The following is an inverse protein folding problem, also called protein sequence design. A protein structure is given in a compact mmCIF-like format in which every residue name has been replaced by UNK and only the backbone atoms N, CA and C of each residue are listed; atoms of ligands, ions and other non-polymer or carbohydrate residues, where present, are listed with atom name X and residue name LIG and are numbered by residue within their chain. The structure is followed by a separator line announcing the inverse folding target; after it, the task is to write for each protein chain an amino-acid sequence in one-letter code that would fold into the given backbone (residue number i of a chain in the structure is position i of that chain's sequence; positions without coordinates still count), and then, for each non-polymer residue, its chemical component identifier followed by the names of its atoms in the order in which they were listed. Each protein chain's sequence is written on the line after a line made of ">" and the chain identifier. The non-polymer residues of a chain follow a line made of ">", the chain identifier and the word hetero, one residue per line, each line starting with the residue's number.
data_IF_939709982830
#
_entry.id   IF_939709982830
#
_cell.length_a   1.000
_cell.length_b   1.000
_cell.length_c   1.000
_cell.angle_alpha   90.00
_cell.angle_beta   90.00
_cell.angle_gamma   90.00
#
_symmetry.space_group_name_H-M   'P 1'
#
loop_
_entity.id
_entity.type
_entity.pdbx_description
1 polymer ?
#
# COMPACT_ATOMS: atom_id res chain seq x y z
N UNK A 1 3.28 11.91 -83.43
CA UNK A 1 3.93 10.59 -82.01
C UNK A 1 4.17 11.68 -80.93
N UNK A 2 5.37 12.41 -80.90
CA UNK A 2 5.98 12.86 -79.54
C UNK A 2 5.23 13.90 -78.89
N UNK A 3 4.41 14.40 -79.50
CA UNK A 3 3.53 15.24 -78.17
C UNK A 3 2.17 14.29 -77.42
N UNK A 4 1.93 13.54 -78.06
CA UNK A 4 1.15 12.28 -76.80
C UNK A 4 1.17 12.00 -75.83
N UNK A 5 2.89 11.29 -76.38
CA UNK A 5 3.78 11.05 -74.73
C UNK A 5 3.68 11.88 -73.78
N UNK A 6 3.99 13.11 -73.95
CA UNK A 6 4.58 14.41 -73.19
C UNK A 6 2.96 14.12 -72.20
N UNK A 7 2.03 14.53 -72.70
CA UNK A 7 0.44 14.66 -72.10
C UNK A 7 0.27 13.83 -71.42
N UNK A 8 0.52 12.12 -71.93
CA UNK A 8 0.66 11.54 -71.09
C UNK A 8 1.01 11.39 -69.64
N UNK A 9 2.49 11.04 -69.58
CA UNK A 9 2.62 11.49 -68.46
C UNK A 9 2.91 12.62 -67.86
N UNK A 10 2.19 13.57 -67.96
CA UNK A 10 2.32 14.64 -67.29
C UNK A 10 0.91 14.28 -66.05
N UNK A 11 0.16 13.39 -66.98
CA UNK A 11 -1.14 13.50 -66.21
C UNK A 11 -0.95 12.09 -65.07
N UNK A 12 0.14 10.83 -65.38
CA UNK A 12 0.74 10.05 -65.13
C UNK A 12 1.44 10.46 -63.72
N UNK A 13 2.56 11.90 -63.47
CA UNK A 13 3.18 12.37 -63.05
C UNK A 13 2.45 13.04 -61.86
N UNK A 14 1.36 13.63 -62.05
CA UNK A 14 0.33 14.66 -61.18
C UNK A 14 -0.44 13.10 -60.03
N UNK A 15 -0.84 11.84 -61.04
CA UNK A 15 -2.01 11.35 -60.19
C UNK A 15 -0.99 10.76 -59.32
N UNK A 16 0.34 9.98 -59.35
CA UNK A 16 0.98 9.86 -58.62
C UNK A 16 1.67 10.83 -57.12
N UNK A 17 1.86 11.83 -57.59
CA UNK A 17 2.42 12.62 -57.08
C UNK A 17 0.95 13.01 -55.43
N UNK A 18 -0.59 13.26 -56.03
CA UNK A 18 -1.22 13.30 -54.65
C UNK A 18 -1.11 11.98 -54.23
N UNK A 19 -1.40 10.37 -54.85
CA UNK A 19 -1.16 9.67 -53.90
C UNK A 19 0.15 9.42 -52.94
N UNK A 20 1.48 9.93 -53.67
CA UNK A 20 2.48 10.15 -52.50
C UNK A 20 2.06 11.59 -51.37
N UNK A 21 1.39 12.16 -51.34
CA UNK A 21 1.29 13.22 -50.08
C UNK A 21 0.32 12.33 -49.59
N UNK A 22 -0.97 11.67 -50.29
CA UNK A 22 -2.03 11.13 -49.28
C UNK A 22 -1.24 9.81 -48.56
N UNK A 23 -0.44 9.58 -48.56
CA UNK A 23 0.35 8.48 -48.13
C UNK A 23 1.30 8.98 -46.92
N UNK A 24 1.51 10.17 -47.14
CA UNK A 24 2.74 10.51 -46.56
C UNK A 24 2.07 11.23 -45.05
N UNK A 25 0.60 12.23 -45.78
CA UNK A 25 -0.19 12.76 -44.51
C UNK A 25 -0.50 11.72 -43.88
N UNK A 26 -0.77 10.40 -44.20
CA UNK A 26 -1.79 9.26 -43.62
C UNK A 26 -0.71 8.63 -42.45
N UNK A 27 0.89 8.16 -43.42
CA UNK A 27 1.64 7.78 -42.02
C UNK A 27 1.95 9.22 -41.09
N UNK A 28 1.97 10.24 -41.24
CA UNK A 28 2.36 11.36 -39.82
C UNK A 28 1.13 11.25 -39.01
N UNK A 29 0.26 11.16 -39.46
CA UNK A 29 -1.20 11.01 -38.67
C UNK A 29 -1.37 9.82 -37.81
N UNK A 30 -0.60 8.95 -38.33
CA UNK A 30 -0.18 7.40 -37.20
C UNK A 30 0.57 7.62 -36.45
N UNK A 31 1.94 8.10 -36.88
CA UNK A 31 2.79 8.52 -35.77
C UNK A 31 2.52 9.32 -35.13
N UNK A 32 1.67 10.25 -35.53
CA UNK A 32 1.64 11.60 -34.13
C UNK A 32 0.35 10.69 -33.20
N UNK A 33 -0.62 9.90 -33.97
CA UNK A 33 -1.71 9.11 -32.61
C UNK A 33 -0.66 8.10 -32.24
N UNK A 34 0.85 7.62 -32.53
CA UNK A 34 1.39 6.04 -32.04
C UNK A 34 2.05 7.26 -30.54
N UNK A 35 2.67 8.77 -30.99
CA UNK A 35 3.00 9.03 -30.15
C UNK A 35 2.37 9.71 -28.61
N UNK A 36 0.85 10.08 -29.17
CA UNK A 36 -0.18 10.10 -28.31
C UNK A 36 -0.43 9.11 -27.38
N UNK A 37 -0.27 8.20 -27.59
CA UNK A 37 -0.61 6.70 -27.03
C UNK A 37 0.24 6.46 -26.16
N UNK A 38 1.67 6.71 -26.40
CA UNK A 38 2.92 6.36 -25.96
C UNK A 38 3.09 7.02 -24.51
N UNK A 39 2.81 7.99 -25.02
CA UNK A 39 2.57 9.85 -23.37
C UNK A 39 1.45 9.61 -22.35
N UNK A 40 0.58 8.71 -23.24
CA UNK A 40 -0.41 8.31 -22.29
C UNK A 40 -0.12 7.36 -21.35
N UNK A 41 0.31 6.41 -21.83
CA UNK A 41 0.78 4.90 -21.00
C UNK A 41 2.28 5.75 -19.64
N UNK A 42 2.67 6.77 -20.61
CA UNK A 42 3.85 6.92 -20.00
C UNK A 42 3.31 7.65 -18.74
N UNK A 43 2.53 8.37 -18.75
CA UNK A 43 1.46 9.31 -18.03
C UNK A 43 0.66 8.48 -16.87
N UNK A 44 -0.02 7.63 -17.28
CA UNK A 44 -0.61 6.78 -16.60
C UNK A 44 0.21 5.52 -15.43
N UNK A 45 1.63 5.28 -16.01
CA UNK A 45 2.83 4.87 -15.79
C UNK A 45 2.84 5.67 -14.45
N UNK A 46 3.24 6.89 -14.82
CA UNK A 46 4.03 7.68 -13.59
C UNK A 46 3.00 8.11 -12.41
N UNK A 47 2.00 7.95 -12.90
CA UNK A 47 1.10 8.66 -12.21
C UNK A 47 0.44 7.33 -11.02
N UNK A 48 0.92 5.91 -11.63
CA UNK A 48 0.70 4.70 -10.82
C UNK A 48 1.75 4.62 -9.47
N UNK A 49 2.73 5.08 -10.06
CA UNK A 49 4.07 4.83 -9.54
C UNK A 49 4.55 5.93 -8.65
N UNK A 50 3.95 7.13 -9.12
CA UNK A 50 3.38 8.64 -7.51
C UNK A 50 2.46 8.07 -6.56
N UNK A 51 1.64 7.10 -7.32
CA UNK A 51 0.66 6.97 -5.83
C UNK A 51 1.10 6.17 -4.96
N UNK A 52 1.80 5.12 -5.52
CA UNK A 52 2.24 3.88 -4.73
C UNK A 52 3.35 4.38 -3.74
N UNK A 53 4.18 4.80 -4.81
CA UNK A 53 5.44 5.78 -3.64
C UNK A 53 4.71 7.08 -2.54
N UNK A 54 3.82 7.54 -2.99
CA UNK A 54 2.86 8.45 -1.39
C UNK A 54 2.63 7.69 -0.95
N UNK A 55 2.21 6.17 -1.07
CA UNK A 55 1.53 5.62 -0.20
C UNK A 55 2.41 5.10 0.61
N UNK A 56 3.29 4.86 0.58
CA UNK A 56 4.51 4.00 1.22
C UNK A 56 5.47 4.91 2.10
N UNK A 57 4.83 6.09 1.78
CA UNK A 57 5.93 7.71 2.70
C UNK A 57 5.09 8.49 3.24
N UNK A 58 3.39 7.96 3.66
CA UNK A 58 2.68 8.79 4.22
C UNK A 58 2.68 8.69 6.29
N UNK A 59 3.90 7.91 6.79
CA UNK A 59 4.18 7.85 7.90
C UNK A 59 2.60 7.36 8.33
N UNK A 60 1.80 7.43 7.89
CA UNK A 60 0.51 6.09 8.55
C UNK A 60 0.63 4.70 8.67
N UNK A 61 1.02 4.11 10.20
CA UNK A 61 0.84 2.87 10.36
C UNK A 61 0.24 1.75 9.20
N UNK A 62 0.51 0.69 8.83
CA UNK A 62 -0.40 0.23 7.97
C UNK A 62 -0.14 -1.55 8.43
N UNK A 63 -0.96 -2.21 8.62
CA UNK A 63 -1.12 -3.52 8.98
C UNK A 63 -0.90 -4.16 7.38
N UNK A 64 0.07 -5.28 6.79
CA UNK A 64 0.54 -5.91 6.15
C UNK A 64 0.00 -7.24 6.23
N UNK A 65 0.63 -8.12 7.24
CA UNK A 65 0.03 -9.71 8.15
C UNK A 65 -0.57 -9.43 8.99
N UNK A 66 -1.72 -10.54 9.09
CA UNK A 66 -2.30 -10.90 10.52
C UNK A 66 -2.07 -12.21 10.53
N UNK A 67 -2.20 -12.89 11.54
CA UNK A 67 -2.29 -14.04 12.22
C UNK A 67 -2.55 -14.45 13.64
N UNK A 68 -4.10 -14.84 13.59
CA UNK A 68 -4.54 -15.04 14.89
C UNK A 68 -4.50 -16.69 15.45
N UNK A 69 -3.59 -17.10 16.50
CA UNK A 69 -3.73 -18.27 17.23
C UNK A 69 -3.82 -18.06 18.54
N UNK A 70 -4.69 -19.10 19.33
CA UNK A 70 -5.03 -19.38 20.35
C UNK A 70 -5.51 -17.84 21.21
N UNK A 71 -5.94 -16.98 20.29
CA UNK A 71 -6.57 -15.79 21.11
C UNK A 71 -5.19 -14.52 20.87
N UNK A 72 -4.28 -14.93 20.68
CA UNK A 72 -3.13 -13.76 20.36
C UNK A 72 -3.22 -13.33 18.92
N UNK A 73 -2.79 -12.36 18.53
CA UNK A 73 -2.81 -11.78 17.07
C UNK A 73 -1.47 -11.56 16.59
N UNK A 74 -0.50 -11.82 16.06
CA UNK A 74 0.69 -11.71 15.11
C UNK A 74 -0.08 -10.77 13.68
N UNK A 75 1.19 -9.50 13.94
CA UNK A 75 0.89 -8.05 13.19
C UNK A 75 2.31 -8.24 12.41
N UNK A 76 2.29 -8.19 11.03
CA UNK A 76 3.30 -7.25 10.63
C UNK A 76 2.61 -5.94 10.25
N UNK A 77 2.81 -4.91 10.65
CA UNK A 77 3.22 -3.23 10.09
C UNK A 77 3.99 -2.95 9.50
N UNK A 78 3.62 -1.81 8.87
CA UNK A 78 4.80 -0.50 8.20
C UNK A 78 4.90 0.45 8.68
N UNK A 79 5.80 1.43 8.91
CA UNK A 79 5.53 2.44 9.47
C UNK A 79 5.39 3.58 8.41
N UNK A 80 5.35 3.25 6.79
CA UNK A 80 5.86 3.82 5.88
C UNK A 80 6.15 5.16 5.62
N UNK A 81 7.24 4.93 6.17
CA UNK A 81 8.49 6.45 6.84
C UNK A 81 9.52 6.04 6.69
N UNK A 82 10.46 6.66 6.52
CA UNK A 82 12.03 6.64 6.32
C UNK A 82 12.78 6.59 7.88
N UNK A 83 12.14 6.53 8.71
CA UNK A 83 12.77 6.41 9.84
C UNK A 83 11.03 6.84 10.99
N UNK A 84 11.24 6.10 12.01
CA UNK A 84 10.42 6.23 13.25
C UNK A 84 11.14 7.09 14.19
N UNK A 85 10.95 8.10 14.56
CA UNK A 85 10.90 9.30 15.28
C UNK A 85 11.05 9.07 16.71
N UNK A 86 9.48 8.86 17.19
CA UNK A 86 9.09 8.58 18.27
C UNK A 86 8.38 7.15 18.53
N UNK A 87 9.11 6.55 18.45
CA UNK A 87 8.37 4.90 18.74
C UNK A 87 7.74 4.60 19.36
N UNK A 88 7.34 5.33 21.19
CA UNK A 88 6.60 5.64 21.59
C UNK A 88 5.32 5.92 21.16
N UNK A 89 5.50 7.12 20.71
CA UNK A 89 3.84 7.30 20.15
C UNK A 89 3.26 6.98 19.08
N UNK A 90 4.54 6.48 17.95
CA UNK A 90 3.92 5.66 17.49
C UNK A 90 3.66 4.03 17.48
N UNK A 91 3.95 3.40 18.44
CA UNK A 91 3.73 1.97 19.26
C UNK A 91 1.80 2.52 19.68
N UNK A 92 1.42 3.58 20.98
CA UNK A 92 0.74 3.62 20.89
C UNK A 92 -0.51 4.00 19.77
N UNK A 93 -0.16 4.60 18.46
CA UNK A 93 -1.08 4.60 17.71
C UNK A 93 -1.41 3.49 16.78
N UNK A 94 -0.20 2.84 16.83
CA UNK A 94 -0.77 1.06 15.82
C UNK A 94 -1.60 0.47 17.01
N UNK A 95 -1.46 0.55 18.42
CA UNK A 95 -2.18 0.11 19.28
C UNK A 95 -4.08 0.49 19.31
N UNK A 96 -3.71 2.10 19.14
CA UNK A 96 -5.18 2.40 19.04
C UNK A 96 -5.82 1.88 17.62
N UNK A 97 -5.19 2.24 16.35
CA UNK A 97 -5.46 1.23 15.23
C UNK A 97 -5.93 -0.05 15.14
N UNK A 98 -5.26 -0.98 15.89
CA UNK A 98 -6.20 -2.62 16.41
C UNK A 98 -7.02 -2.35 17.14
N UNK A 99 -7.28 -1.80 18.36
CA UNK A 99 -8.31 -1.17 18.68
C UNK A 99 -9.74 -0.70 18.16
N UNK A 100 -9.54 0.15 17.16
CA UNK A 100 -10.71 0.57 16.18
C UNK A 100 -10.73 -0.15 15.14
N UNK A 101 -9.63 -1.39 14.53
CA UNK A 101 -9.27 -1.85 13.26
C UNK A 101 -9.61 -1.11 12.31
N UNK A 102 -9.19 -0.20 12.51
CA UNK A 102 -8.65 1.02 11.28
C UNK A 102 -7.45 1.31 10.55
N UNK A 103 -7.00 0.10 10.21
CA UNK A 103 -5.86 0.21 9.37
C UNK A 103 -6.14 -0.59 7.69
N UNK A 104 -5.51 0.40 6.85
CA UNK A 104 -6.34 0.33 5.41
C UNK A 104 -6.38 -0.89 4.85
N UNK A 105 -5.11 -1.50 4.55
CA UNK A 105 -4.57 -2.92 3.90
C UNK A 105 -5.49 -3.97 4.45
N UNK A 106 -5.44 -4.07 5.73
CA UNK A 106 -5.78 -5.23 6.50
C UNK A 106 -6.90 -5.59 7.41
N UNK A 107 -7.58 -5.90 7.64
CA UNK A 107 -8.82 -5.32 9.04
C UNK A 107 -8.29 -6.66 10.32
N UNK A 108 -8.48 -6.52 11.15
CA UNK A 108 -8.22 -7.66 11.96
C UNK A 108 -9.49 -8.50 11.81
N UNK A 109 -9.58 -10.33 12.22
CA UNK A 109 -10.72 -10.74 11.58
C UNK A 109 -11.42 -11.01 13.41
N UNK A 110 -12.43 -10.05 13.45
CA UNK A 110 -13.38 -10.26 15.21
C UNK A 110 -14.12 -11.37 14.81
N UNK A 111 -14.67 -11.85 13.84
CA UNK A 111 -15.93 -12.41 13.56
C UNK A 111 -16.15 -13.45 13.95
N UNK A 112 -14.94 -14.28 14.83
CA UNK A 112 -15.64 -15.71 15.16
C UNK A 112 -14.94 -15.53 16.56
N UNK A 113 -13.71 -15.28 17.04
CA UNK A 113 -13.46 -14.91 18.22
C UNK A 113 -13.32 -14.07 18.91
N UNK A 114 -13.53 -13.07 18.08
CA UNK A 114 -13.83 -11.42 18.45
C UNK A 114 -12.74 -10.44 18.59
N UNK A 115 -12.40 -9.72 19.40
CA UNK A 115 -11.05 -8.91 19.36
C UNK A 115 -10.02 -9.72 20.40
N UNK A 116 -8.93 -9.65 19.37
CA UNK A 116 -7.63 -10.66 20.28
C UNK A 116 -7.09 -10.20 21.70
N UNK A 117 -6.81 -11.51 22.29
CA UNK A 117 -6.10 -10.98 24.17
C UNK A 117 -5.34 -10.56 23.72
N UNK A 118 -4.00 -10.93 22.87
CA UNK A 118 -2.75 -10.07 22.72
C UNK A 118 -2.36 -10.04 21.76
N UNK A 119 -1.24 -8.83 21.66
CA UNK A 119 -0.75 -8.60 20.17
C UNK A 119 0.67 -8.62 20.51
N UNK A 120 1.19 -9.26 19.66
CA UNK A 120 2.29 -9.35 19.27
C UNK A 120 2.82 -8.57 17.82
N UNK A 121 3.40 -7.30 17.47
CA UNK A 121 3.73 -6.72 16.30
C UNK A 121 5.21 -6.54 15.87
N UNK A 122 5.53 -6.97 14.92
CA UNK A 122 6.27 -6.55 14.20
C UNK A 122 6.42 -5.61 12.93
N UNK A 123 7.95 -4.49 13.71
CA UNK A 123 7.01 -3.01 12.88
C UNK A 123 8.27 -2.53 11.82
N UNK A 124 7.91 -2.66 10.79
CA UNK A 124 8.92 -2.73 9.18
C UNK A 124 8.96 -1.26 9.15
N UNK A 125 9.92 -0.61 8.32
CA UNK A 125 9.95 1.03 7.59
C UNK A 125 8.84 0.81 6.40
N UNK A 126 8.97 0.11 5.51
CA UNK A 126 8.20 -0.14 4.09
C UNK A 126 8.19 -1.96 4.23
N UNK A 127 6.99 -1.69 2.87
CA UNK A 127 5.75 -3.16 2.97
C UNK A 127 7.04 -4.29 2.09
N UNK A 128 8.09 -3.75 1.80
CA UNK A 128 9.06 -4.84 1.48
C UNK A 128 10.47 -5.37 1.79
N UNK A 129 10.31 -4.81 3.09
CA UNK A 129 11.30 -5.29 4.13
C UNK A 129 10.44 -6.68 5.01
N UNK A 130 9.23 -6.65 4.77
CA UNK A 130 8.36 -7.33 5.44
C UNK A 130 8.73 -9.20 5.36
N UNK A 131 9.50 -10.14 5.97
CA UNK A 131 9.86 -11.12 5.66
C UNK A 131 11.31 -11.23 4.66
N UNK A 132 11.86 -10.19 4.81
CA UNK A 132 13.33 -9.90 4.11
C UNK A 132 14.24 -9.77 5.06
N UNK A 133 13.88 -8.57 6.16
CA UNK A 133 14.56 -8.16 7.27
C UNK A 133 14.08 -8.15 8.66
N UNK A 134 15.02 -8.05 9.45
CA UNK A 134 14.46 -7.60 10.76
C UNK A 134 13.68 -6.33 10.95
N UNK A 135 12.54 -7.20 11.75
CA UNK A 135 11.83 -5.55 12.10
C UNK A 135 12.60 -4.43 12.73
N UNK A 136 12.27 -3.12 12.75
CA UNK A 136 13.61 -2.15 13.33
C UNK A 136 12.27 -1.80 14.68
N UNK A 137 11.05 -2.60 15.45
CA UNK A 137 10.67 -2.31 16.48
C UNK A 137 9.96 -3.35 16.74
N UNK A 138 9.63 -4.12 17.59
CA UNK A 138 8.87 -4.93 18.60
C UNK A 138 8.04 -4.44 19.23
N UNK A 139 6.74 -4.71 19.44
CA UNK A 139 5.64 -3.99 20.28
C UNK A 139 5.07 -5.31 20.50
N UNK A 140 4.64 -5.60 21.95
CA UNK A 140 3.89 -6.32 22.78
C UNK A 140 2.61 -6.15 23.16
N UNK A 141 1.28 -5.90 23.15
CA UNK A 141 0.25 -5.63 23.87
C UNK A 141 -0.27 -6.74 24.74
N UNK A 142 -0.03 -6.64 26.14
CA UNK A 142 -0.74 -7.69 26.90
C UNK A 142 -1.68 -7.36 28.21
N UNK A 143 -2.41 -8.64 28.98
CA UNK A 143 -2.94 -7.92 29.89
C UNK A 143 -2.00 -7.87 31.24
N UNK A 144 -2.14 -7.12 31.97
CA UNK A 144 -1.23 -6.71 32.87
C UNK A 144 -1.09 -7.79 34.19
N UNK A 145 -2.26 -8.80 33.82
CA UNK A 145 -2.42 -10.20 34.57
C UNK A 145 -2.83 -10.68 34.07
N UNK A 146 -2.33 -12.26 33.94
CA UNK A 146 -3.48 -13.50 33.55
C UNK A 146 -4.53 -13.55 33.78
N UNK A 147 -5.24 -13.53 32.61
CA UNK A 147 -6.88 -13.74 33.17
C UNK A 147 -7.08 -14.97 33.63
N UNK A 148 -7.73 -14.77 34.64
CA UNK A 148 -7.56 -16.10 35.59
C UNK A 148 -9.23 -17.08 34.97
N UNK A 149 -8.72 -17.90 33.88
CA UNK A 149 -10.13 -18.54 33.43
C UNK A 149 -11.09 -19.23 35.19
N UNK A 150 -11.93 -18.32 35.29
CA UNK A 150 -12.95 -18.87 36.10
C UNK A 150 -14.35 -17.60 36.25
N UNK A 151 -15.36 -18.57 36.29
CA UNK A 151 -16.57 -17.83 36.81
C UNK A 151 -17.17 -16.33 35.70
N UNK A 152 -17.82 -16.33 34.83
CA UNK A 152 -18.63 -14.75 34.37
C UNK A 152 -17.79 -14.99 33.05
N UNK A 153 -17.15 -15.51 32.57
CA UNK A 153 -16.64 -15.49 31.44
C UNK A 153 -16.79 -14.05 30.09
N UNK A 154 -16.21 -12.80 31.08
CA UNK A 154 -15.80 -11.59 30.02
C UNK A 154 -14.63 -12.15 29.62
N UNK A 155 -14.48 -12.33 27.93
CA UNK A 155 -13.59 -12.57 27.23
C UNK A 155 -12.45 -11.60 27.43
N UNK A 156 -11.11 -11.26 28.17
CA UNK A 156 -9.95 -10.06 28.12
C UNK A 156 -9.79 -10.26 26.60
N UNK A 157 -10.08 -8.62 26.12
CA UNK A 157 -10.09 -8.34 24.89
C UNK A 157 -9.39 -6.90 24.79
N UNK A 158 -8.30 -6.79 23.72
CA UNK A 158 -7.50 -5.42 23.83
C UNK A 158 -8.46 -4.06 23.70
N UNK A 159 -10.04 -4.40 23.22
CA UNK A 159 -10.74 -3.34 22.88
C UNK A 159 -11.69 -3.03 24.02
N UNK A 160 -12.06 -3.58 24.80
CA UNK A 160 -13.27 -3.50 25.64
C UNK A 160 -12.34 -3.33 27.45
N UNK A 161 -10.97 -4.07 27.63
CA UNK A 161 -10.27 -4.12 28.66
C UNK A 161 -9.18 -3.17 29.17
N UNK A 162 -9.38 -1.82 28.78
CA UNK A 162 -7.95 -1.18 28.29
C UNK A 162 -7.16 -0.81 29.51
N UNK A 163 -8.00 -0.66 30.32
CA UNK A 163 -6.83 0.26 31.63
C UNK A 163 -6.40 -1.39 32.60
N UNK A 164 -6.39 -2.54 31.84
CA UNK A 164 -6.30 -3.85 32.01
C UNK A 164 -4.80 -4.39 31.23
N UNK A 165 -4.17 -3.73 30.44
CA UNK A 165 -3.31 -4.14 29.48
C UNK A 165 -1.88 -3.17 29.87
N UNK A 166 -0.25 -3.90 29.91
CA UNK A 166 0.77 -3.35 29.23
C UNK A 166 0.99 -3.55 28.09
N UNK A 167 2.00 -2.26 27.58
CA UNK A 167 2.47 -1.97 26.28
C UNK A 167 4.02 -2.02 26.51
N UNK A 168 4.62 -2.81 25.65
CA UNK A 168 6.04 -2.85 25.18
C UNK A 168 7.01 -2.61 24.10
N UNK A 169 7.68 -1.94 24.46
CA UNK A 169 8.30 -1.63 22.58
C UNK A 169 9.72 -2.31 22.91
N UNK A 170 10.09 -2.98 22.45
CA UNK A 170 12.03 -3.72 22.14
C UNK A 170 11.92 -4.61 23.47
N UNK A 171 10.74 -4.88 24.11
CA UNK A 171 10.66 -5.35 26.06
C UNK A 171 11.35 -4.70 26.57
N UNK A 172 10.91 -3.34 26.86
CA UNK A 172 10.89 -2.54 27.50
C UNK A 172 9.28 -1.76 27.94
N UNK A 173 8.41 -1.98 28.80
CA UNK A 173 7.55 -1.47 29.77
C UNK A 173 7.39 0.24 29.15
N UNK A 174 6.42 0.60 28.58
CA UNK A 174 5.96 2.21 28.36
C UNK A 174 4.52 2.17 28.98
N UNK A 175 4.01 3.35 29.52
CA UNK A 175 2.90 4.16 30.16
C UNK A 175 2.02 3.58 28.60
N UNK A 176 0.85 3.52 28.99
CA UNK A 176 -0.40 3.54 28.24
C UNK A 176 -1.27 4.92 28.56
N UNK A 177 -1.08 5.43 28.19
CA UNK A 177 -1.77 6.52 28.51
C UNK A 177 -3.00 6.47 27.30
N UNK A 178 -4.12 6.23 28.12
CA UNK A 178 -5.51 5.98 27.66
C UNK A 178 -6.72 7.15 27.62
N UNK A 179 -6.78 8.26 26.07
CA UNK A 179 -7.36 8.76 25.96
C UNK A 179 -9.13 8.56 25.43
#
# INVERSE_FOLDING_TARGET
>A
MRKQRNVDKMYWDKGNRGERERKSRRNRKRKAAAILIAAFFLLCGAGSWYRSWQAEHTGIPDAVSSRTENGECFLDVTANADRIEDTEGFARTVIQMCRENSFHSIRLSTDLYGYPKRLEINVYLHREEVNKEEPVMRIRYEPAEDPVEGEGGEKYNIKDHVGKYKLYVDGKEIPCYYY
#
